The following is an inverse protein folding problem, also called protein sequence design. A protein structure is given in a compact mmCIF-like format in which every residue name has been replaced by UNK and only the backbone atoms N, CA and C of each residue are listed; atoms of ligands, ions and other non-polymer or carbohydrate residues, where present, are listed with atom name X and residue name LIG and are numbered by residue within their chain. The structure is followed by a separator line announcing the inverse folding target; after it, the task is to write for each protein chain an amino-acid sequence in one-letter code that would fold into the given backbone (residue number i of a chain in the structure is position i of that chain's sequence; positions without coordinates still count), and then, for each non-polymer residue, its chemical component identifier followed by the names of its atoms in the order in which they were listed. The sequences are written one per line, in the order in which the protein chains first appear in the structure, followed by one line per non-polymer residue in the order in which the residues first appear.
data_IF_761952362588
#
_entry.id   IF_761952362588
#
_cell.length_a   1.000
_cell.length_b   1.000
_cell.length_c   1.000
_cell.angle_alpha   90.00
_cell.angle_beta   90.00
_cell.angle_gamma   90.00
#
_symmetry.space_group_name_H-M   'P 1'
#
loop_
_entity.id
_entity.type
_entity.pdbx_description
1 polymer ?
#
# COMPACT_ATOMS: atom_id res chain seq x y z
N UNK A 1 -61.84 -134.66 -83.78
CA UNK A 1 -60.82 -133.30 -84.32
C UNK A 1 -61.22 -131.98 -84.30
N UNK A 2 -63.09 -131.98 -84.09
CA UNK A 2 -63.13 -130.58 -83.79
C UNK A 2 -63.42 -129.73 -82.63
N UNK A 3 -62.95 -130.51 -81.14
CA UNK A 3 -63.10 -129.89 -79.88
C UNK A 3 -62.31 -129.53 -79.80
N UNK A 4 -60.15 -129.83 -79.24
CA UNK A 4 -59.30 -129.38 -78.99
C UNK A 4 -59.18 -128.01 -80.12
N UNK A 5 -58.81 -128.08 -81.05
CA UNK A 5 -59.76 -126.79 -82.23
C UNK A 5 -60.42 -125.78 -82.11
N UNK A 6 -61.08 -126.05 -80.91
CA UNK A 6 -61.78 -125.13 -80.53
C UNK A 6 -61.77 -124.65 -79.10
N UNK A 7 -60.88 -125.08 -78.15
CA UNK A 7 -60.45 -124.54 -77.17
C UNK A 7 -59.04 -123.18 -77.06
N UNK A 8 -57.80 -124.25 -77.84
CA UNK A 8 -57.19 -123.21 -78.58
C UNK A 8 -57.61 -121.86 -79.07
N UNK A 9 -58.64 -121.94 -80.14
CA UNK A 9 -59.22 -121.16 -80.93
C UNK A 9 -60.24 -120.36 -79.59
N UNK A 10 -60.57 -120.98 -78.69
CA UNK A 10 -61.36 -119.71 -77.78
C UNK A 10 -60.28 -118.94 -77.10
N UNK A 11 -59.03 -119.67 -76.54
CA UNK A 11 -58.30 -118.82 -76.13
C UNK A 11 -57.22 -117.36 -76.79
N UNK A 12 -56.86 -118.05 -78.08
CA UNK A 12 -56.58 -117.04 -79.27
C UNK A 12 -57.40 -116.14 -79.18
N UNK A 13 -58.75 -116.29 -79.38
CA UNK A 13 -60.16 -115.39 -79.65
C UNK A 13 -59.72 -114.38 -78.50
N UNK A 14 -59.78 -114.68 -76.72
CA UNK A 14 -59.73 -114.56 -76.03
C UNK A 14 -58.59 -113.29 -75.69
N UNK A 15 -57.51 -113.79 -76.12
CA UNK A 15 -56.47 -112.72 -76.10
C UNK A 15 -56.32 -112.08 -76.96
N UNK A 16 -56.46 -112.34 -78.66
CA UNK A 16 -57.26 -111.28 -79.70
C UNK A 16 -58.11 -110.31 -79.45
N UNK A 17 -59.18 -110.84 -78.40
CA UNK A 17 -60.17 -109.42 -78.07
C UNK A 17 -59.46 -108.80 -77.03
N UNK A 18 -58.83 -109.01 -76.42
CA UNK A 18 -57.95 -108.07 -75.15
C UNK A 18 -56.76 -107.56 -75.49
N UNK A 19 -56.37 -107.49 -76.78
CA UNK A 19 -55.19 -106.77 -77.34
C UNK A 19 -55.96 -105.88 -78.16
N UNK A 20 -57.13 -106.87 -78.99
CA UNK A 20 -58.22 -105.54 -79.72
C UNK A 20 -59.33 -104.42 -78.76
N UNK A 21 -59.20 -104.72 -77.59
CA UNK A 21 -59.82 -103.83 -76.34
C UNK A 21 -58.55 -102.83 -76.19
N UNK A 22 -57.73 -103.51 -75.74
CA UNK A 22 -56.25 -102.62 -75.25
C UNK A 22 -56.19 -101.43 -76.75
N UNK A 23 -55.88 -102.20 -77.86
CA UNK A 23 -55.80 -100.80 -79.13
C UNK A 23 -56.98 -100.07 -79.01
N UNK A 24 -58.48 -100.38 -78.81
CA UNK A 24 -59.15 -99.77 -78.34
C UNK A 24 -59.15 -98.32 -77.23
N UNK A 25 -58.85 -99.09 -76.41
CA UNK A 25 -58.08 -98.33 -75.22
C UNK A 25 -57.47 -96.94 -75.53
N UNK A 26 -55.95 -97.47 -76.46
CA UNK A 26 -54.63 -97.11 -76.82
C UNK A 26 -55.28 -96.30 -77.90
N UNK A 27 -56.39 -96.38 -78.79
CA UNK A 27 -57.10 -95.40 -79.91
C UNK A 27 -57.78 -94.41 -78.80
N UNK A 28 -58.62 -94.36 -77.86
CA UNK A 28 -59.43 -93.74 -76.85
C UNK A 28 -58.23 -92.39 -76.68
N UNK A 29 -57.25 -93.38 -75.66
CA UNK A 29 -56.02 -92.64 -75.46
C UNK A 29 -56.01 -91.21 -76.36
N UNK A 30 -55.27 -91.75 -77.57
CA UNK A 30 -55.03 -90.92 -78.36
C UNK A 30 -56.03 -89.62 -79.09
N UNK A 31 -57.18 -90.42 -79.29
CA UNK A 31 -58.02 -89.51 -79.82
C UNK A 31 -58.20 -88.26 -77.98
N UNK A 32 -58.36 -88.67 -77.26
CA UNK A 32 -58.34 -87.82 -75.95
C UNK A 32 -57.20 -87.02 -75.76
N UNK A 33 -56.20 -87.36 -76.41
CA UNK A 33 -54.62 -86.66 -76.27
C UNK A 33 -55.18 -85.28 -77.00
N UNK A 34 -55.24 -85.90 -78.60
CA UNK A 34 -55.58 -84.66 -79.44
C UNK A 34 -56.56 -84.10 -79.40
N UNK A 35 -57.83 -84.20 -78.87
CA UNK A 35 -58.79 -83.21 -78.20
C UNK A 35 -58.46 -82.69 -77.41
N UNK A 36 -57.77 -82.67 -76.01
CA UNK A 36 -56.94 -82.04 -75.55
C UNK A 36 -55.65 -81.09 -75.97
N UNK A 37 -54.91 -81.42 -76.88
CA UNK A 37 -54.23 -80.43 -77.30
C UNK A 37 -55.16 -79.63 -78.63
N UNK A 38 -56.17 -79.87 -79.21
CA UNK A 38 -57.04 -78.76 -79.88
C UNK A 38 -57.60 -77.89 -78.77
N UNK A 39 -58.13 -78.73 -77.87
CA UNK A 39 -58.69 -77.71 -76.62
C UNK A 39 -57.94 -76.28 -76.18
N UNK A 40 -56.54 -76.92 -75.59
CA UNK A 40 -55.64 -75.86 -75.67
C UNK A 40 -55.09 -74.98 -76.69
N UNK A 41 -55.08 -75.68 -77.42
CA UNK A 41 -54.96 -74.29 -78.78
C UNK A 41 -55.91 -73.38 -78.68
N UNK A 42 -57.49 -74.02 -78.95
CA UNK A 42 -58.41 -72.77 -79.02
C UNK A 42 -58.03 -72.12 -77.68
N UNK A 43 -58.20 -72.81 -76.22
CA UNK A 43 -57.47 -71.50 -75.39
C UNK A 43 -56.99 -70.18 -76.04
N UNK A 44 -55.27 -71.14 -76.24
CA UNK A 44 -54.33 -70.36 -76.14
C UNK A 44 -54.64 -68.87 -77.54
N UNK A 45 -55.39 -69.43 -78.54
CA UNK A 45 -56.00 -68.59 -79.49
C UNK A 45 -57.48 -67.53 -78.63
N UNK A 46 -58.20 -68.11 -78.29
CA UNK A 46 -58.87 -67.30 -77.36
C UNK A 46 -58.30 -66.46 -76.08
N UNK A 47 -57.36 -66.74 -75.83
CA UNK A 47 -56.49 -65.78 -74.83
C UNK A 47 -55.67 -64.58 -75.32
N UNK A 48 -55.20 -64.82 -76.81
CA UNK A 48 -54.64 -64.22 -77.51
C UNK A 48 -55.76 -63.19 -78.40
N UNK A 49 -56.78 -63.54 -78.52
CA UNK A 49 -57.70 -62.44 -79.02
C UNK A 49 -57.96 -61.88 -78.10
N UNK A 50 -58.19 -62.29 -76.66
CA UNK A 50 -58.91 -61.56 -75.67
C UNK A 50 -57.96 -60.24 -75.28
N UNK A 51 -56.43 -60.85 -75.09
CA UNK A 51 -55.32 -59.85 -75.49
C UNK A 51 -55.35 -58.68 -76.35
N UNK A 52 -55.77 -59.22 -77.27
CA UNK A 52 -55.49 -58.38 -78.16
C UNK A 52 -56.86 -57.02 -78.10
N UNK A 53 -58.16 -57.52 -77.83
CA UNK A 53 -59.35 -56.90 -77.75
C UNK A 53 -58.69 -56.13 -76.35
N UNK A 54 -58.13 -56.38 -75.41
CA UNK A 54 -58.16 -55.21 -74.35
C UNK A 54 -56.72 -54.15 -74.89
N UNK A 55 -55.68 -54.81 -75.29
CA UNK A 55 -55.13 -53.68 -76.02
C UNK A 55 -55.67 -52.51 -77.22
N UNK A 56 -56.46 -52.97 -77.99
CA UNK A 56 -57.44 -51.83 -79.09
C UNK A 56 -58.25 -51.16 -77.79
N UNK A 57 -59.13 -51.98 -76.86
CA UNK A 57 -59.71 -51.34 -76.11
C UNK A 57 -58.80 -50.14 -75.32
N UNK A 58 -57.72 -50.52 -74.76
CA UNK A 58 -56.90 -49.74 -74.24
C UNK A 58 -56.47 -48.29 -75.13
N UNK A 59 -56.33 -48.45 -76.40
CA UNK A 59 -55.84 -47.69 -77.27
C UNK A 59 -56.96 -46.58 -77.50
N UNK A 60 -58.19 -47.45 -77.68
CA UNK A 60 -59.12 -46.33 -77.95
C UNK A 60 -59.46 -45.53 -76.95
N UNK A 61 -59.65 -46.27 -75.62
CA UNK A 61 -59.74 -45.58 -74.55
C UNK A 61 -58.68 -44.35 -74.03
N UNK A 62 -57.37 -44.68 -74.64
CA UNK A 62 -56.58 -43.39 -74.43
C UNK A 62 -56.39 -42.44 -75.45
N UNK A 63 -56.95 -42.74 -76.91
CA UNK A 63 -57.22 -42.01 -77.58
C UNK A 63 -58.64 -40.58 -77.38
N UNK A 64 -59.57 -41.43 -77.06
CA UNK A 64 -60.72 -40.67 -76.30
C UNK A 64 -60.40 -39.77 -74.99
N UNK A 65 -59.80 -40.22 -74.28
CA UNK A 65 -59.29 -39.11 -72.71
C UNK A 65 -58.46 -38.38 -73.13
N UNK A 66 -57.32 -38.61 -74.54
CA UNK A 66 -56.34 -37.49 -74.71
C UNK A 66 -57.38 -36.56 -75.63
N UNK A 67 -58.44 -36.81 -76.89
CA UNK A 67 -59.22 -35.97 -77.36
C UNK A 67 -59.83 -35.12 -76.45
N UNK A 68 -60.63 -35.48 -75.24
CA UNK A 68 -61.65 -34.74 -74.19
C UNK A 68 -60.41 -33.93 -73.38
N UNK A 69 -59.70 -34.19 -73.25
CA UNK A 69 -58.21 -33.24 -72.42
C UNK A 69 -58.26 -32.25 -73.37
N UNK A 70 -57.43 -32.50 -74.56
CA UNK A 70 -57.31 -31.37 -75.50
C UNK A 70 -59.06 -30.15 -75.94
N UNK A 71 -59.46 -31.07 -76.11
CA UNK A 71 -60.82 -30.03 -76.54
C UNK A 71 -61.64 -29.38 -75.46
N UNK A 72 -61.15 -30.09 -73.67
CA UNK A 72 -61.34 -28.92 -72.62
C UNK A 72 -60.25 -28.58 -72.22
N UNK A 73 -59.22 -28.28 -73.00
CA UNK A 73 -58.11 -27.49 -72.57
C UNK A 73 -58.23 -26.12 -73.98
N UNK A 74 -58.58 -26.44 -75.34
CA UNK A 74 -59.31 -25.53 -76.32
C UNK A 74 -60.40 -24.46 -75.71
N UNK A 75 -61.11 -25.64 -75.26
CA UNK A 75 -62.67 -24.48 -74.72
C UNK A 75 -62.39 -23.66 -73.60
N UNK A 76 -61.61 -23.91 -72.55
CA UNK A 76 -61.01 -23.05 -71.59
C UNK A 76 -60.37 -21.43 -72.46
N UNK A 77 -59.82 -22.27 -73.17
CA UNK A 77 -58.47 -21.13 -73.75
C UNK A 77 -59.82 -20.26 -75.00
N UNK A 78 -60.29 -20.91 -75.96
CA UNK A 78 -61.34 -19.61 -76.42
C UNK A 78 -62.82 -19.40 -75.03
N UNK A 79 -62.96 -19.62 -73.87
CA UNK A 79 -63.52 -18.66 -73.42
C UNK A 79 -62.80 -17.64 -72.50
N UNK A 80 -61.71 -17.78 -72.56
CA UNK A 80 -60.90 -16.74 -71.58
C UNK A 80 -60.69 -15.90 -72.56
N UNK A 81 -60.17 -16.21 -73.75
CA UNK A 81 -60.53 -15.39 -75.10
C UNK A 81 -60.97 -14.69 -75.39
N UNK A 82 -62.89 -15.46 -75.19
CA UNK A 82 -63.69 -14.70 -75.54
C UNK A 82 -64.24 -13.37 -74.44
N UNK A 83 -64.16 -13.20 -73.08
CA UNK A 83 -64.63 -13.06 -72.07
C UNK A 83 -63.02 -11.76 -71.95
N UNK A 84 -62.19 -12.11 -72.61
CA UNK A 84 -61.09 -10.93 -72.72
C UNK A 84 -61.24 -9.99 -73.79
N UNK A 85 -61.90 -10.60 -75.03
CA UNK A 85 -62.51 -9.88 -76.21
C UNK A 85 -63.91 -8.57 -75.57
N UNK A 86 -64.75 -9.17 -75.10
CA UNK A 86 -66.03 -8.78 -74.38
C UNK A 86 -65.25 -7.72 -73.72
N UNK A 87 -64.40 -7.48 -72.90
CA UNK A 87 -63.78 -7.06 -71.90
C UNK A 87 -63.29 -5.90 -72.70
N UNK A 88 -62.87 -5.88 -73.97
CA UNK A 88 -62.31 -5.31 -74.27
C UNK A 88 -63.02 -4.06 -75.37
N UNK A 89 -64.13 -5.06 -75.65
CA UNK A 89 -65.09 -3.95 -76.06
C UNK A 89 -65.98 -3.24 -75.37
N UNK A 90 -66.67 -3.89 -74.00
CA UNK A 90 -66.74 -3.36 -73.16
C UNK A 90 -66.02 -2.02 -72.63
N UNK A 91 -64.86 -1.84 -72.74
CA UNK A 91 -63.81 -0.79 -72.52
C UNK A 91 -63.67 0.07 -73.21
N UNK A 92 -64.07 -0.43 -74.74
CA UNK A 92 -63.78 0.55 -75.96
C UNK A 92 -65.39 1.38 -76.30
N UNK A 93 -66.18 0.37 -75.78
CA UNK A 93 -67.65 1.59 -76.25
C UNK A 93 -67.62 2.59 -74.65
N UNK A 94 -67.60 1.93 -73.54
CA UNK A 94 -67.74 2.85 -72.26
C UNK A 94 -66.44 4.00 -72.63
N UNK A 95 -65.47 3.55 -73.24
CA UNK A 95 -64.31 5.16 -73.24
C UNK A 95 -64.66 5.67 -74.51
N UNK A 96 -65.85 5.41 -75.28
CA UNK A 96 -66.59 5.81 -76.42
C UNK A 96 -67.79 6.69 -75.89
N UNK A 97 -68.15 6.32 -74.84
CA UNK A 97 -69.94 6.64 -74.62
C UNK A 97 -69.54 7.54 -73.22
N UNK A 98 -68.72 7.78 -72.57
CA UNK A 98 -68.10 8.44 -71.12
C UNK A 98 -68.04 9.74 -72.09
N UNK A 99 -68.25 11.26 -71.67
CA UNK A 99 -67.90 12.26 -71.66
C UNK A 99 -66.25 12.63 -71.40
N UNK A 100 -65.56 13.28 -71.66
CA UNK A 100 -63.92 13.52 -71.34
C UNK A 100 -63.90 14.07 -70.14
N UNK A 101 -65.44 14.73 -69.95
CA UNK A 101 -65.08 15.31 -68.63
C UNK A 101 -65.14 14.31 -67.46
N UNK A 102 -66.01 13.30 -67.43
CA UNK A 102 -66.06 12.43 -66.79
C UNK A 102 -64.96 11.01 -66.83
N UNK A 103 -64.18 10.87 -67.59
CA UNK A 103 -63.18 9.99 -67.99
C UNK A 103 -61.99 10.84 -66.78
N UNK A 104 -61.88 12.30 -66.78
CA UNK A 104 -61.05 12.96 -66.24
C UNK A 104 -61.17 13.12 -64.67
N UNK A 105 -61.92 13.29 -64.43
CA UNK A 105 -62.77 12.75 -63.52
C UNK A 105 -62.14 11.53 -62.37
N UNK A 106 -62.68 10.60 -63.41
CA UNK A 106 -62.28 9.43 -62.64
C UNK A 106 -60.55 8.93 -62.43
N UNK A 107 -60.12 9.90 -63.42
CA UNK A 107 -58.29 9.45 -63.15
C UNK A 107 -57.88 10.31 -62.36
N UNK A 108 -58.07 11.34 -62.06
CA UNK A 108 -57.76 12.32 -61.34
C UNK A 108 -58.25 11.80 -59.67
N UNK A 109 -59.41 11.42 -59.85
CA UNK A 109 -59.84 10.64 -58.25
C UNK A 109 -58.86 9.19 -58.11
N UNK A 110 -58.71 8.87 -58.82
CA UNK A 110 -57.46 7.51 -58.90
C UNK A 110 -56.47 7.82 -58.53
N UNK A 111 -55.68 9.19 -59.24
CA UNK A 111 -54.51 9.69 -58.75
C UNK A 111 -54.34 10.29 -57.59
N UNK A 112 -55.24 11.26 -57.35
CA UNK A 112 -55.41 11.65 -55.49
C UNK A 112 -55.89 10.61 -54.62
N UNK A 113 -56.67 9.91 -54.73
CA UNK A 113 -56.62 8.35 -54.08
C UNK A 113 -55.11 7.43 -53.72
N UNK A 114 -54.70 7.38 -54.75
CA UNK A 114 -53.47 6.68 -54.94
C UNK A 114 -52.15 7.76 -53.76
N UNK A 115 -52.53 9.44 -54.35
CA UNK A 115 -51.51 10.27 -53.17
C UNK A 115 -51.60 9.74 -52.01
N UNK A 116 -53.19 9.86 -51.23
CA UNK A 116 -53.58 10.02 -50.56
C UNK A 116 -53.01 8.57 -49.44
N UNK A 117 -53.35 7.80 -50.44
CA UNK A 117 -52.45 6.34 -50.12
C UNK A 117 -51.23 6.83 -49.34
N UNK A 118 -50.44 7.26 -50.13
CA UNK A 118 -49.16 7.39 -50.19
C UNK A 118 -48.67 8.27 -48.94
N UNK A 119 -49.42 9.46 -48.72
CA UNK A 119 -49.41 10.48 -47.97
C UNK A 119 -49.68 9.58 -46.12
N UNK A 120 -50.71 8.88 -46.18
CA UNK A 120 -51.44 8.13 -45.32
C UNK A 120 -49.97 6.98 -45.01
N UNK A 121 -49.48 6.28 -45.90
CA UNK A 121 -48.31 5.57 -45.18
C UNK A 121 -47.33 6.54 -44.73
N UNK A 122 -46.70 7.52 -45.37
CA UNK A 122 -46.10 8.35 -44.88
C UNK A 122 -45.89 9.29 -43.79
N UNK A 123 -47.14 9.50 -42.91
CA UNK A 123 -47.55 9.82 -42.15
C UNK A 123 -47.63 8.52 -40.92
N UNK A 124 -47.68 7.01 -41.16
CA UNK A 124 -47.37 6.33 -40.61
C UNK A 124 -46.41 5.99 -39.84
N UNK A 125 -45.35 5.65 -40.85
CA UNK A 125 -44.23 5.96 -40.97
C UNK A 125 -43.58 6.79 -39.83
N UNK A 126 -43.86 8.30 -40.20
CA UNK A 126 -43.20 9.58 -39.15
C UNK A 126 -43.77 9.43 -37.89
N UNK A 127 -45.30 9.31 -37.36
CA UNK A 127 -45.88 8.57 -36.20
C UNK A 127 -45.36 7.36 -35.45
N UNK A 128 -44.71 6.08 -36.30
CA UNK A 128 -43.84 5.28 -35.51
C UNK A 128 -42.47 5.29 -35.13
N UNK A 129 -41.64 6.05 -36.10
CA UNK A 129 -40.38 7.00 -35.85
C UNK A 129 -40.41 7.98 -34.72
N UNK A 130 -41.85 8.73 -34.72
CA UNK A 130 -42.03 9.83 -33.10
C UNK A 130 -42.13 9.05 -31.65
N UNK A 131 -43.13 7.88 -32.04
CA UNK A 131 -42.82 6.94 -31.03
C UNK A 131 -41.63 6.30 -30.57
N UNK A 132 -40.99 5.89 -31.49
CA UNK A 132 -39.51 5.08 -31.12
C UNK A 132 -38.27 6.34 -31.40
N UNK A 133 -38.32 7.09 -31.23
CA UNK A 133 -37.84 8.92 -30.39
C UNK A 133 -38.14 9.47 -29.40
N UNK A 134 -39.52 9.08 -29.04
CA UNK A 134 -39.96 8.93 -27.64
C UNK A 134 -39.51 8.08 -26.99
N UNK A 135 -39.53 7.08 -27.20
CA UNK A 135 -38.83 6.07 -26.14
C UNK A 135 -37.57 5.80 -25.87
N UNK A 136 -36.70 6.45 -27.29
CA UNK A 136 -35.41 6.42 -26.99
C UNK A 136 -35.23 7.75 -26.17
N UNK A 137 -35.86 8.71 -26.30
CA UNK A 137 -35.57 10.04 -25.29
C UNK A 137 -35.88 9.54 -23.66
N UNK A 138 -36.78 8.86 -23.40
CA UNK A 138 -37.34 8.31 -22.21
C UNK A 138 -35.84 7.30 -21.51
N UNK A 139 -35.43 7.12 -22.20
CA UNK A 139 -34.47 6.31 -21.66
C UNK A 139 -32.84 6.49 -22.16
N UNK A 140 -32.67 7.54 -22.31
CA UNK A 140 -31.77 8.69 -22.44
C UNK A 140 -32.06 9.58 -21.00
N UNK A 141 -33.51 10.17 -21.12
CA UNK A 141 -33.40 10.76 -19.43
C UNK A 141 -33.66 9.60 -18.27
N UNK A 142 -33.99 8.24 -18.28
CA UNK A 142 -33.76 7.79 -17.23
C UNK A 142 -32.51 7.36 -17.04
N UNK A 143 -31.31 7.25 -17.92
CA UNK A 143 -29.49 7.42 -18.08
C UNK A 143 -29.09 8.61 -17.07
N UNK A 144 -30.02 10.08 -18.07
CA UNK A 144 -29.31 11.19 -17.08
C UNK A 144 -29.59 11.41 -15.60
N UNK A 145 -30.88 10.67 -15.26
CA UNK A 145 -31.58 10.59 -13.97
C UNK A 145 -30.33 9.78 -13.00
N UNK A 146 -29.77 8.60 -13.29
CA UNK A 146 -29.14 7.39 -12.19
C UNK A 146 -27.68 7.96 -12.56
N UNK A 147 -27.52 9.07 -14.09
CA UNK A 147 -25.62 9.39 -13.44
C UNK A 147 -25.92 10.91 -12.67
N UNK A 148 -26.97 11.42 -12.53
CA UNK A 148 -26.52 12.34 -11.61
C UNK A 148 -27.10 12.67 -10.08
N UNK A 149 -28.09 10.96 -10.15
CA UNK A 149 -27.72 10.50 -8.61
C UNK A 149 -26.48 10.37 -8.36
N UNK A 150 -25.56 9.44 -8.89
CA UNK A 150 -24.38 8.80 -8.99
C UNK A 150 -23.50 10.09 -8.84
N UNK A 151 -23.72 11.09 -9.05
CA UNK A 151 -22.54 12.47 -9.25
C UNK A 151 -22.80 13.10 -7.78
N UNK A 152 -23.69 12.92 -7.27
CA UNK A 152 -24.59 13.51 -5.76
C UNK A 152 -23.87 12.22 -4.91
N UNK A 153 -24.23 11.36 -5.41
CA UNK A 153 -23.63 9.90 -4.10
C UNK A 153 -21.97 10.38 -4.03
N UNK A 154 -21.31 10.38 -5.14
CA UNK A 154 -19.63 10.59 -5.59
C UNK A 154 -19.60 11.95 -4.86
N UNK A 155 -20.08 13.32 -4.93
CA UNK A 155 -19.48 14.45 -4.26
C UNK A 155 -19.68 14.41 -3.02
N UNK A 156 -21.02 13.54 -2.08
CA UNK A 156 -21.22 13.35 -0.54
C UNK A 156 -19.80 12.53 -0.39
N UNK A 157 -19.18 11.21 -1.21
CA UNK A 157 -18.38 10.64 -0.70
C UNK A 157 -17.15 11.53 -0.76
N UNK A 158 -17.28 12.41 -1.13
CA UNK A 158 -15.83 13.11 -1.36
C UNK A 158 -15.60 13.61 -0.72
N UNK A 159 -16.77 15.04 -0.63
CA UNK A 159 -16.37 15.82 1.06
C UNK A 159 -16.13 15.40 1.74
N UNK A 160 -16.82 13.98 1.91
CA UNK A 160 -16.44 13.21 3.81
C UNK A 160 -14.94 12.79 3.67
N UNK A 161 -14.53 11.97 2.52
CA UNK A 161 -12.95 11.53 2.28
C UNK A 161 -12.28 13.00 2.34
N UNK A 162 -12.77 14.33 2.31
CA UNK A 162 -11.73 15.22 2.27
C UNK A 162 -11.77 15.63 3.76
N UNK A 163 -12.92 15.57 4.31
CA UNK A 163 -13.38 15.99 5.47
C UNK A 163 -12.21 15.08 6.49
N UNK A 164 -11.68 13.40 6.21
CA UNK A 164 -10.90 12.72 6.96
C UNK A 164 -9.57 13.22 6.63
N UNK A 165 -9.29 13.51 5.08
CA UNK A 165 -8.05 13.98 5.20
C UNK A 165 -7.73 15.26 5.72
N UNK A 166 -8.86 16.31 6.16
CA UNK A 166 -8.11 17.35 6.94
C UNK A 166 -7.91 17.00 8.10
N UNK A 167 -8.99 16.30 8.53
CA UNK A 167 -8.59 15.37 9.98
C UNK A 167 -6.95 14.83 10.37
N UNK A 168 -7.38 14.14 9.60
CA UNK A 168 -5.88 13.25 9.98
C UNK A 168 -4.49 13.82 9.27
N UNK A 169 -4.46 15.26 8.27
CA UNK A 169 -3.67 16.45 8.22
C UNK A 169 -3.32 17.14 9.78
N UNK A 170 -4.93 17.81 10.28
CA UNK A 170 -4.25 18.64 11.32
C UNK A 170 -4.09 17.30 12.59
N UNK A 171 -4.65 16.17 12.89
CA UNK A 171 -3.57 15.43 13.85
C UNK A 171 -1.96 14.80 13.28
N UNK A 172 -1.56 14.87 12.06
CA UNK A 172 -0.26 14.72 12.36
C UNK A 172 0.40 15.90 11.96
N UNK A 173 -0.10 17.22 11.88
CA UNK A 173 0.66 18.42 12.87
C UNK A 173 0.40 18.88 14.26
N UNK A 174 -0.68 18.41 14.92
CA UNK A 174 -0.79 18.26 16.43
C UNK A 174 0.74 17.13 16.76
N UNK A 175 0.45 16.16 16.19
CA UNK A 175 1.96 14.88 16.39
C UNK A 175 3.25 15.35 16.54
N UNK A 176 3.29 16.08 15.16
CA UNK A 176 4.82 16.98 14.81
C UNK A 176 4.96 17.99 15.97
N UNK A 177 3.88 19.09 16.04
CA UNK A 177 4.49 20.11 17.08
C UNK A 177 5.14 19.40 18.40
N UNK A 178 3.80 18.31 18.95
CA UNK A 178 4.62 17.44 20.07
C UNK A 178 5.76 16.72 19.97
N UNK A 179 5.95 16.47 18.88
CA UNK A 179 7.22 15.84 18.86
C UNK A 179 8.77 16.65 18.95
N UNK A 180 8.44 17.77 18.14
CA UNK A 180 9.39 19.31 18.54
C UNK A 180 9.23 19.38 19.36
N UNK A 181 8.74 19.77 20.63
CA UNK A 181 8.43 19.92 21.62
C UNK A 181 8.97 18.96 22.70
N UNK A 182 8.60 17.43 22.36
CA UNK A 182 9.54 16.94 23.00
C UNK A 182 11.09 16.48 22.82
N UNK A 183 11.46 17.03 21.63
CA UNK A 183 12.72 17.21 21.14
C UNK A 183 13.26 18.53 21.64
N UNK A 184 12.70 19.94 22.15
CA UNK A 184 13.05 20.68 22.45
C UNK A 184 13.74 20.31 24.31
N UNK A 185 12.44 19.70 24.64
CA UNK A 185 12.46 19.01 26.64
C UNK A 185 13.84 18.34 26.07
N UNK A 186 14.43 17.27 26.06
CA UNK A 186 15.43 16.51 25.37
C UNK A 186 16.26 17.30 25.52
N UNK A 187 16.83 18.40 24.73
CA UNK A 187 18.01 19.27 24.57
C UNK A 187 18.06 20.23 25.70
N UNK A 188 17.29 20.69 26.19
CA UNK A 188 16.62 20.95 27.62
C UNK A 188 17.64 19.99 28.89
N UNK A 189 17.06 18.81 28.88
CA UNK A 189 16.96 18.36 30.08
C UNK A 189 18.79 17.85 29.88
N UNK A 190 19.20 17.34 28.89
CA UNK A 190 20.20 17.15 28.61
C UNK A 190 21.40 18.50 28.60
N UNK A 191 20.69 19.63 28.63
CA UNK A 191 21.52 21.21 28.84
C UNK A 191 21.58 20.88 29.91
N UNK A 192 20.45 21.13 31.13
CA UNK A 192 20.49 20.72 32.52
C UNK A 192 21.48 19.60 33.56
N UNK A 193 21.86 18.40 32.40
CA UNK A 193 21.94 16.90 33.39
C UNK A 193 23.66 17.83 33.17
N UNK A 194 24.13 18.41 31.91
CA UNK A 194 25.73 18.78 31.74
C UNK A 194 25.75 20.08 32.81
N UNK A 195 25.05 20.91 33.57
CA UNK A 195 25.58 21.53 34.10
C UNK A 195 25.21 20.98 35.47
N UNK A 196 24.49 19.81 35.79
CA UNK A 196 24.66 19.23 36.89
C UNK A 196 26.00 18.66 37.43
N UNK A 197 26.37 17.79 36.36
CA UNK A 197 27.58 17.23 35.98
C UNK A 197 28.59 18.22 36.13
N UNK A 198 28.47 19.35 35.91
CA UNK A 198 29.82 20.33 35.91
C UNK A 198 29.84 20.70 37.83
N UNK A 199 28.62 21.62 38.07
CA UNK A 199 28.60 21.37 39.07
C UNK A 199 28.60 20.36 40.82
N UNK A 200 28.70 19.03 40.23
CA UNK A 200 28.96 17.97 40.69
C UNK A 200 30.69 18.22 41.35
N UNK A 201 31.01 18.09 39.91
CA UNK A 201 32.22 17.74 39.96
C UNK A 201 33.16 19.20 40.53
N UNK A 202 32.75 20.24 40.80
CA UNK A 202 33.08 21.59 41.21
C UNK A 202 32.42 21.26 42.58
N UNK A 203 31.74 20.82 43.28
CA UNK A 203 31.27 20.71 44.53
C UNK A 203 32.84 19.62 45.29
N UNK A 204 32.95 18.65 44.34
CA UNK A 204 33.80 17.57 44.76
C UNK A 204 35.08 18.21 45.13
N UNK A 205 35.36 19.12 43.69
CA UNK A 205 37.13 19.27 44.00
C UNK A 205 37.07 20.41 45.09
N UNK A 206 35.76 21.45 45.78
CA UNK A 206 35.44 21.99 46.94
C UNK A 206 35.55 20.95 48.11
N UNK A 207 34.82 19.95 48.19
CA UNK A 207 35.30 19.00 48.98
C UNK A 207 36.50 18.64 49.47
N UNK A 208 37.37 18.16 48.54
CA UNK A 208 38.50 17.72 48.15
C UNK A 208 39.70 18.95 48.80
N UNK A 209 39.16 20.13 48.40
CA UNK A 209 39.99 21.27 49.00
C UNK A 209 39.53 21.63 50.33
N UNK A 210 38.35 21.18 51.08
CA UNK A 210 38.13 22.07 52.06
C UNK A 210 38.69 20.58 53.24
N UNK A 211 38.52 19.29 52.71
CA UNK A 211 39.23 17.94 53.48
C UNK A 211 40.60 18.67 53.80
N UNK A 212 41.56 18.58 52.44
CA UNK A 212 42.93 19.62 52.11
C UNK A 212 43.14 20.38 53.60
N UNK A 213 42.65 21.81 53.79
CA UNK A 213 42.98 22.68 54.90
C UNK A 213 42.04 21.73 56.36
N UNK A 214 41.17 21.42 56.15
CA UNK A 214 41.40 20.54 57.56
C UNK A 214 42.44 20.23 58.13
N UNK A 215 42.83 19.05 57.25
CA UNK A 215 43.87 18.40 57.29
C UNK A 215 45.43 19.17 57.67
N UNK A 216 45.33 20.53 57.07
CA UNK A 216 46.91 21.64 57.36
C UNK A 216 46.03 21.83 58.55
N UNK A 217 45.21 22.29 59.25
CA UNK A 217 44.80 22.98 60.31
C UNK A 217 44.82 22.35 61.28
N UNK A 218 44.83 20.96 61.13
CA UNK A 218 45.09 19.84 62.34
C UNK A 218 46.03 19.66 62.56
N UNK A 219 47.05 19.57 61.76
CA UNK A 219 48.50 19.53 61.39
C UNK A 219 49.23 21.04 62.45
N UNK A 220 48.69 22.38 62.11
CA UNK A 220 49.02 23.33 62.34
C UNK A 220 48.66 23.83 63.57
N UNK A 221 47.66 22.94 64.26
CA UNK A 221 47.00 22.89 65.84
C UNK A 221 47.91 22.17 66.23
N UNK A 222 48.26 20.59 66.09
CA UNK A 222 49.17 19.57 66.45
C UNK A 222 50.47 20.50 66.75
N UNK A 223 50.85 21.33 65.72
CA UNK A 223 52.19 22.02 65.89
C UNK A 223 52.02 23.13 66.85
N UNK A 224 51.31 23.74 67.07
CA UNK A 224 50.42 24.77 68.18
C UNK A 224 50.50 24.29 69.42
N UNK A 225 50.39 22.90 69.41
CA UNK A 225 50.23 22.45 71.07
C UNK A 225 51.83 21.59 71.26
N UNK A 226 52.53 21.29 70.49
CA UNK A 226 53.85 20.85 70.38
C UNK A 226 54.50 22.23 71.44
N UNK A 227 54.55 23.09 70.00
CA UNK A 227 55.58 24.26 70.81
C UNK A 227 54.93 24.84 72.16
N UNK A 228 53.49 25.44 72.13
CA UNK A 228 53.30 25.28 73.27
C UNK A 228 53.95 24.44 74.54
N UNK A 229 53.78 23.10 74.56
CA UNK A 229 54.60 22.37 75.37
C UNK A 229 55.85 22.54 75.35
N UNK A 230 56.43 23.06 74.63
CA UNK A 230 57.93 23.42 74.70
C UNK A 230 58.23 24.71 75.29
N UNK A 231 57.04 25.88 75.41
CA UNK A 231 57.29 26.89 75.98
C UNK A 231 56.69 26.96 77.35
N UNK A 232 56.29 25.66 77.54
CA UNK A 232 55.61 25.61 79.31
C UNK A 232 56.80 25.11 79.76
N UNK A 233 57.82 23.89 79.08
CA UNK A 233 58.70 23.12 79.69
C UNK A 233 59.86 24.56 79.48
N UNK A 234 60.11 25.58 79.11
CA UNK A 234 60.68 26.59 78.89
C UNK A 234 60.75 27.31 79.94
N UNK A 235 59.54 27.86 80.28
CA UNK A 235 58.63 28.59 81.25
C UNK A 235 59.18 28.08 82.21
N UNK A 236 58.94 26.69 82.75
CA UNK A 236 59.37 26.16 84.19
C UNK A 236 60.84 26.25 84.29
N UNK A 237 61.63 25.73 83.19
CA UNK A 237 62.83 26.03 83.48
C UNK A 237 63.25 27.47 84.29
N UNK A 238 62.89 27.94 82.99
CA UNK A 238 63.36 30.02 83.37
C UNK A 238 62.82 29.96 84.75
N UNK A 239 61.59 29.98 85.49
CA UNK A 239 61.43 29.77 86.39
C UNK A 239 62.11 29.04 87.90
N UNK A 240 62.62 28.33 87.34
CA UNK A 240 63.47 27.27 88.12
C UNK A 240 64.71 27.94 88.53
N UNK A 241 65.20 28.93 87.42
CA UNK A 241 66.38 29.69 87.26
C UNK A 241 66.30 30.76 88.06
N UNK A 242 64.85 30.93 88.25
CA UNK A 242 64.57 32.49 89.39
C UNK A 242 64.40 31.69 90.48
N UNK A 243 63.88 30.97 90.41
CA UNK A 243 63.95 30.69 92.30
C UNK A 243 65.04 29.96 92.40
N UNK A 244 66.28 29.68 91.65
CA UNK A 244 67.76 29.20 92.38
C UNK A 244 68.50 30.67 92.67
N UNK A 245 68.32 31.91 91.95
CA UNK A 245 68.52 33.03 91.55
C UNK A 245 68.32 33.41 92.65
N UNK A 246 66.85 33.40 92.99
CA UNK A 246 66.12 34.01 94.32
C UNK A 246 66.93 33.70 95.66
N UNK A 247 66.61 32.14 95.61
CA UNK A 247 67.26 31.61 96.98
C UNK A 247 68.48 31.69 96.92
N UNK A 248 69.44 31.95 96.26
CA UNK A 248 70.60 32.56 95.88
C UNK A 248 71.45 34.00 96.58
N UNK A 249 70.00 34.86 96.09
CA UNK A 249 70.19 36.24 96.59
C UNK A 249 69.83 36.15 98.11
N UNK A 250 69.02 35.85 98.39
CA UNK A 250 68.12 35.60 99.85
C UNK A 250 69.61 34.99 100.68
N UNK A 251 70.05 34.14 100.18
CA UNK A 251 71.00 33.48 100.81
C UNK A 251 71.98 34.51 101.63
N UNK A 252 72.98 34.83 99.94
CA UNK A 252 73.47 36.38 100.68
C UNK A 252 72.80 37.49 101.27
N UNK A 253 71.60 37.54 101.07
CA UNK A 253 71.06 39.23 102.01
C UNK A 253 70.55 38.85 103.57
N UNK A 254 70.56 36.93 103.53
CA UNK A 254 70.23 36.67 105.13
C UNK A 254 72.20 37.06 105.71
N UNK A 255 72.76 36.52 105.04
CA UNK A 255 74.60 36.67 105.57
C UNK A 255 75.25 37.89 105.92
N UNK A 256 74.13 38.76 105.23
CA UNK A 256 74.81 40.36 105.29
C UNK A 256 74.15 41.03 106.70
N UNK A 257 73.21 40.66 106.67
CA UNK A 257 72.25 41.09 107.63
C UNK A 257 72.14 41.04 109.07
N UNK A 258 72.24 39.10 109.60
CA UNK A 258 72.49 39.05 111.11
C UNK A 258 74.03 39.66 111.42
N UNK A 259 73.97 40.88 112.03
CA UNK A 259 74.66 41.65 112.97
C UNK A 259 74.19 41.27 114.39
N UNK A 260 74.76 40.70 115.74
CA UNK A 260 74.64 41.68 117.22
C UNK A 260 75.79 41.93 117.30
N UNK A 261 75.34 43.06 118.27
CA UNK A 261 76.34 43.77 119.10
C UNK A 261 76.93 42.62 119.84
N UNK A 262 78.23 42.99 120.49
CA UNK A 262 78.76 43.13 121.69
C UNK A 262 79.21 41.94 122.85
N UNK A 263 80.71 42.00 122.72
CA UNK A 263 81.24 41.39 124.08
C UNK A 263 81.15 40.14 124.45
N UNK A 264 82.61 39.38 124.63
CA UNK A 264 83.20 38.20 125.28
C UNK A 264 84.16 37.19 124.26
N UNK A 265 85.36 37.30 124.42
CA UNK A 265 86.71 36.53 123.89
C UNK A 265 85.89 35.07 123.83
N UNK A 266 85.93 34.98 122.33
CA UNK A 266 85.84 33.42 121.96
C UNK A 266 85.90 33.70 119.84
N UNK A 267 86.35 34.40 119.63
CA UNK A 267 85.75 35.51 118.60
C UNK A 267 86.47 34.96 116.91
N UNK A 268 87.13 33.60 117.25
CA UNK A 268 87.82 33.15 115.72
C UNK A 268 87.26 31.61 115.52
N UNK A 269 86.65 30.67 116.22
CA UNK A 269 86.28 29.26 116.00
C UNK A 269 84.76 29.50 115.35
N UNK A 270 83.73 31.01 116.12
CA UNK A 270 82.70 31.07 115.82
C UNK A 270 82.25 31.30 114.12
N UNK A 271 83.42 32.50 113.92
CA UNK A 271 83.49 33.09 112.21
C UNK A 271 83.88 31.84 111.10
N UNK A 272 84.79 30.97 112.05
CA UNK A 272 85.08 30.15 110.98
C UNK A 272 84.47 28.82 111.07
N UNK A 273 83.54 28.27 111.59
CA UNK A 273 82.18 27.63 111.52
C UNK A 273 81.26 28.15 110.95
N UNK A 274 81.08 29.55 110.98
CA UNK A 274 80.09 30.21 109.83
C UNK A 274 80.66 30.13 108.34
N UNK A 275 81.90 30.60 108.34
CA UNK A 275 82.33 30.54 106.95
C UNK A 275 82.32 29.36 106.00
N UNK A 276 82.40 28.06 107.09
CA UNK A 276 82.60 26.51 106.43
C UNK A 276 81.03 26.52 105.77
N UNK A 277 80.41 26.94 107.03
CA UNK A 277 78.61 26.66 106.60
C UNK A 277 77.90 27.26 105.32
N UNK A 278 78.61 28.70 105.27
CA UNK A 278 78.36 29.28 104.12
C UNK A 278 78.57 28.80 102.81
N UNK A 279 80.28 28.03 102.85
CA UNK A 279 80.51 27.38 101.75
C UNK A 279 80.24 26.07 101.55
N UNK A 280 79.46 25.85 102.54
CA UNK A 280 78.99 24.28 102.03
C UNK A 280 77.72 24.51 101.43
N UNK A 281 76.37 25.69 102.50
CA UNK A 281 75.55 26.08 101.29
C UNK A 281 75.33 26.18 100.46
N UNK A 282 76.23 27.13 99.92
CA UNK A 282 76.62 27.32 98.49
C UNK A 282 77.21 26.63 97.73
N UNK A 283 78.08 25.44 98.13
CA UNK A 283 78.20 24.28 97.53
C UNK A 283 77.04 23.43 97.33
N UNK A 284 75.92 23.30 98.25
CA UNK A 284 74.57 22.38 97.98
C UNK A 284 73.89 23.16 97.11
N UNK A 285 73.60 24.31 97.41
CA UNK A 285 73.19 25.16 95.73
C UNK A 285 74.04 25.08 95.11
N UNK A 286 75.20 25.35 94.33
CA UNK A 286 76.01 24.74 93.31
C UNK A 286 75.69 23.84 92.81
N UNK A 287 75.86 22.42 93.97
CA UNK A 287 75.18 21.16 93.13
C UNK A 287 73.72 20.81 92.93
N UNK A 288 72.78 21.99 93.26
CA UNK A 288 71.10 21.56 93.48
C UNK A 288 71.57 22.43 92.09
N UNK A 289 71.88 23.08 91.76
CA UNK A 289 72.22 23.98 90.01
C UNK A 289 72.70 23.52 89.26
N UNK A 290 73.40 22.15 89.19
CA UNK A 290 74.59 21.52 88.51
C UNK A 290 73.40 20.29 88.26
N UNK A 291 72.62 19.95 89.26
CA UNK A 291 71.81 19.25 88.91
C UNK A 291 70.24 19.42 87.77
N UNK A 292 70.42 20.44 87.83
CA UNK A 292 69.51 21.36 86.82
C UNK A 292 70.11 21.95 85.51
N UNK A 293 71.21 21.22 85.46
CA UNK A 293 72.25 21.83 84.28
C UNK A 293 72.25 23.29 84.16
N UNK A 294 72.76 24.40 85.14
CA UNK A 294 72.36 25.65 85.05
C UNK A 294 74.10 25.29 85.29
N UNK A 295 74.90 25.83 84.79
CA UNK A 295 76.55 26.08 84.75
C UNK A 295 77.39 25.31 83.63
N UNK A 296 78.81 25.49 83.99
CA UNK A 296 79.81 24.79 82.82
C UNK A 296 79.85 22.95 83.93
N UNK A 297 79.56 21.96 83.32
CA UNK A 297 79.63 20.84 83.43
C UNK A 297 80.82 20.53 84.53
N UNK A 298 81.40 19.65 85.60
CA UNK A 298 82.33 19.55 86.34
C UNK A 298 83.51 19.12 85.52
N UNK A 299 83.18 18.54 84.23
CA UNK A 299 84.34 18.25 83.16
C UNK A 299 84.97 19.05 82.64
N UNK A 300 84.73 20.42 83.07
CA UNK A 300 85.00 21.35 82.44
C UNK A 300 86.18 22.71 82.85
N UNK A 301 86.79 21.71 84.05
CA UNK A 301 87.71 22.22 84.80
C UNK A 301 88.65 21.01 85.20
N UNK A 302 88.85 20.31 84.16
CA UNK A 302 90.25 19.69 84.15
C UNK A 302 90.63 19.94 82.96
N UNK A 303 92.28 20.73 83.11
CA UNK A 303 92.78 20.87 82.14
C UNK A 303 93.62 19.17 81.93
N UNK A 304 93.02 18.66 80.67
CA UNK A 304 93.48 17.85 79.80
C UNK A 304 93.54 18.54 78.32
N UNK A 305 94.78 18.68 77.97
CA UNK A 305 95.24 19.30 76.85
C UNK A 305 94.89 18.11 75.63
N UNK A 306 93.55 18.22 74.60
CA UNK A 306 94.28 17.85 73.10
C UNK A 306 93.46 18.36 72.37
N UNK A 307 93.94 18.86 71.47
CA UNK A 307 93.11 19.69 70.00
C UNK A 307 92.58 18.25 69.58
N UNK A 308 90.88 18.62 68.92
CA UNK A 308 91.26 17.90 67.19
C UNK A 308 90.04 19.39 66.96
N UNK A 309 90.26 20.51 66.49
CA UNK A 309 89.30 21.19 65.85
C UNK A 309 89.54 20.40 63.87
N UNK A 310 88.71 20.12 63.33
CA UNK A 310 88.63 20.23 61.99
C UNK A 310 86.65 20.10 61.28
N UNK A 311 86.52 21.45 60.95
CA UNK A 311 86.38 22.10 59.70
C UNK A 311 85.43 22.18 58.75
N UNK A 312 84.04 22.99 58.47
CA UNK A 312 83.85 23.14 57.20
C UNK A 312 82.92 21.82 56.73
N UNK A 313 81.89 22.35 56.25
CA UNK A 313 81.76 23.53 54.92
C UNK A 313 80.04 23.97 54.85
N UNK A 314 79.38 25.15 54.34
CA UNK A 314 78.35 25.66 53.68
C UNK A 314 79.31 24.88 51.99
N UNK A 315 78.28 24.91 50.89
CA UNK A 315 77.61 26.30 50.62
C UNK A 315 76.28 26.13 49.82
N UNK A 316 75.22 27.12 49.61
CA UNK A 316 75.18 28.22 48.36
C UNK A 316 74.69 27.88 47.55
N UNK A 317 73.40 27.92 47.20
CA UNK A 317 72.06 28.25 46.26
C UNK A 317 73.36 28.36 44.84
N UNK A 318 72.61 28.00 43.69
CA UNK A 318 72.11 28.60 42.61
C UNK A 318 71.57 27.92 41.37
N UNK A 319 70.91 28.68 40.64
CA UNK A 319 70.46 28.07 38.86
C UNK A 319 69.54 27.73 38.44
N UNK A 320 68.30 27.72 38.04
CA UNK A 320 68.00 28.33 36.99
C UNK A 320 68.63 28.10 35.79
N UNK A 321 67.16 27.35 34.91
CA UNK A 321 66.91 28.54 33.17
C UNK A 321 65.62 27.13 32.74
N UNK A 322 64.60 27.56 32.65
CA UNK A 322 64.20 27.92 31.03
C UNK A 322 64.52 26.96 30.27
N UNK A 323 63.22 26.56 29.21
CA UNK A 323 62.81 26.58 28.12
C UNK A 323 63.84 25.81 27.10
N UNK A 324 62.94 25.23 26.16
CA UNK A 324 62.27 26.16 25.14
C UNK A 324 61.53 25.52 24.14
N UNK A 325 60.36 26.63 24.09
CA UNK A 325 59.64 26.41 23.00
C UNK A 325 60.60 27.20 22.03
N UNK A 326 60.32 26.21 20.33
CA UNK A 326 60.41 27.39 18.59
C UNK A 326 59.82 26.55 18.29
N UNK A 327 58.56 26.95 16.93
CA UNK A 327 58.60 27.40 15.77
C UNK A 327 59.05 26.19 15.03
N UNK A 328 58.17 25.74 14.23
CA UNK A 328 58.77 25.63 12.15
C UNK A 328 57.91 24.79 11.95
N UNK A 329 57.74 24.47 10.34
CA UNK A 329 56.54 24.22 10.20
C UNK A 329 57.01 22.58 9.76
N UNK A 330 55.64 22.15 9.33
CA UNK A 330 55.99 21.09 8.16
C UNK A 330 55.83 19.23 9.05
N UNK A 331 55.42 18.65 9.94
CA UNK A 331 55.21 17.45 9.91
C UNK A 331 54.15 17.33 10.58
N UNK A 332 53.13 16.14 9.98
CA UNK A 332 52.10 15.77 10.33
C UNK A 332 52.05 14.37 11.56
N UNK A 333 51.21 14.55 12.57
CA UNK A 333 51.29 13.54 13.18
C UNK A 333 49.98 12.22 12.62
N UNK A 334 50.64 11.50 12.59
CA UNK A 334 50.10 10.33 11.99
C UNK A 334 48.64 9.48 12.36
N UNK A 335 48.10 9.87 13.53
CA UNK A 335 47.16 9.23 13.58
C UNK A 335 46.39 10.75 14.49
N UNK A 336 44.81 10.11 14.32
CA UNK A 336 43.38 11.18 14.68
C UNK A 336 42.68 10.14 15.43
N UNK A 337 42.06 10.72 16.33
CA UNK A 337 40.69 9.95 17.35
C UNK A 337 40.07 9.24 16.10
N UNK A 338 39.88 8.13 16.02
CA UNK A 338 39.50 6.90 15.30
C UNK A 338 40.31 5.89 14.35
N UNK A 339 41.46 5.89 14.92
CA UNK A 339 42.45 5.02 13.90
C UNK A 339 42.48 3.41 14.73
N UNK A 340 41.95 3.13 16.05
CA UNK A 340 41.83 1.96 16.39
C UNK A 340 40.30 1.55 15.92
N UNK A 341 40.43 0.45 14.93
CA UNK A 341 39.36 0.05 13.88
C UNK A 341 38.64 -1.08 14.91
N UNK A 342 37.79 -0.42 15.91
CA UNK A 342 36.83 -0.79 16.94
C UNK A 342 35.61 -0.46 16.72
N UNK A 343 35.30 0.41 15.87
CA UNK A 343 33.53 1.15 15.94
C UNK A 343 33.12 1.51 14.05
N UNK A 344 32.07 0.73 13.75
CA UNK A 344 32.26 0.87 12.22
C UNK A 344 31.97 2.44 12.19
N UNK A 345 32.35 2.90 10.90
CA UNK A 345 31.88 4.47 10.14
C UNK A 345 30.74 4.09 9.45
N UNK A 346 29.20 4.76 9.41
CA UNK A 346 28.00 5.21 8.53
C UNK A 346 29.05 6.63 7.55
N UNK A 347 29.55 6.35 7.05
CA UNK A 347 29.21 7.43 5.70
C UNK A 347 28.66 7.75 5.00
N UNK A 348 27.65 8.74 5.65
CA UNK A 348 26.86 9.91 4.35
C UNK A 348 27.79 10.37 3.37
N UNK A 349 27.89 10.04 2.30
CA UNK A 349 27.93 10.35 1.08
C UNK A 349 28.19 9.64 0.04
N UNK A 350 27.06 9.79 -0.84
CA UNK A 350 27.09 8.77 -2.13
C UNK A 350 26.14 8.03 -2.44
N UNK A 351 25.11 7.53 -1.46
CA UNK A 351 23.70 6.73 -1.75
C UNK A 351 22.71 6.93 -1.20
N UNK A 352 22.44 8.33 -1.37
CA UNK A 352 20.55 8.49 -1.14
C UNK A 352 20.09 9.86 -1.82
N UNK A 353 20.01 9.55 -2.92
CA UNK A 353 19.34 10.45 -4.00
C UNK A 353 18.19 9.66 -4.56
N UNK A 354 18.13 8.16 -4.17
CA UNK A 354 17.13 7.59 -4.36
C UNK A 354 16.40 6.38 -3.90
N UNK A 355 15.72 7.04 -2.98
CA UNK A 355 14.30 6.32 -2.49
C UNK A 355 13.28 7.34 -1.34
N UNK A 356 12.67 8.28 -2.26
CA UNK A 356 11.26 8.83 -1.90
C UNK A 356 10.69 9.28 -3.09
N UNK A 357 9.87 7.83 -3.74
CA UNK A 357 9.09 7.72 -4.86
C UNK A 357 8.54 6.40 -4.46
N UNK A 358 7.92 5.75 -3.85
CA UNK A 358 7.37 4.43 -3.86
C UNK A 358 5.97 5.05 -3.12
N UNK A 359 5.32 5.82 -3.00
CA UNK A 359 3.77 5.95 -3.45
C UNK A 359 3.26 6.10 -4.55
N UNK A 360 2.01 5.61 -4.79
CA UNK A 360 1.22 5.92 -5.89
C UNK A 360 1.44 6.07 -7.30
N UNK A 361 1.07 4.85 -7.60
CA UNK A 361 0.94 4.01 -8.92
C UNK A 361 -0.50 4.31 -9.84
N UNK A 362 -1.14 5.73 -9.78
CA UNK A 362 -1.48 5.92 -10.37
C UNK A 362 -1.65 7.47 -10.78
N UNK A 363 -1.63 8.37 -12.37
CA UNK A 363 -2.11 9.40 -12.46
C UNK A 363 -0.42 10.18 -12.72
N UNK A 364 0.31 10.16 -14.03
CA UNK A 364 0.81 10.45 -14.80
C UNK A 364 1.19 10.76 -16.41
N UNK A 365 0.14 11.09 -16.93
CA UNK A 365 0.24 11.11 -18.35
C UNK A 365 1.05 11.73 -19.15
N UNK A 366 2.40 10.66 -20.02
CA UNK A 366 3.32 11.03 -20.55
C UNK A 366 3.04 11.92 -22.08
N UNK A 367 4.43 12.82 -22.48
CA UNK A 367 3.64 13.75 -23.60
C UNK A 367 3.73 12.95 -25.01
N UNK A 368 2.54 13.27 -25.50
CA UNK A 368 2.51 12.40 -27.27
C UNK A 368 3.32 12.74 -28.14
N UNK A 369 4.13 12.02 -28.67
CA UNK A 369 4.44 11.88 -29.75
C UNK A 369 4.10 11.38 -30.62
N UNK A 370 3.79 11.24 -31.82
CA UNK A 370 2.94 10.60 -32.70
C UNK A 370 3.47 9.78 -33.50
N UNK A 371 2.79 8.88 -33.90
CA UNK A 371 2.78 8.08 -35.04
C UNK A 371 1.97 8.36 -36.29
N UNK A 372 2.39 7.98 -37.57
CA UNK A 372 1.56 8.46 -38.91
C UNK A 372 0.39 7.49 -39.28
N UNK A 373 -0.72 7.76 -39.83
CA UNK A 373 -1.49 7.23 -40.89
C UNK A 373 -2.93 7.59 -40.85
N UNK A 374 -3.20 8.86 -41.00
CA UNK A 374 -4.61 8.99 -41.65
C UNK A 374 -4.55 10.07 -42.87
N UNK A 375 -4.83 9.13 -43.97
CA UNK A 375 -5.61 9.86 -45.39
C UNK A 375 -6.07 10.66 -45.18
N UNK A 376 -5.91 12.35 -45.56
CA UNK A 376 -6.01 13.92 -45.68
C UNK A 376 -7.37 13.49 -47.06
N UNK A 377 -8.39 13.90 -46.60
CA UNK A 377 -9.70 15.09 -47.56
C UNK A 377 -11.10 15.12 -46.52
N UNK A 378 -11.75 16.36 -46.50
CA UNK A 378 -11.45 17.42 -47.12
C UNK A 378 -11.79 18.61 -45.71
N UNK A 379 -11.32 19.85 -46.37
CA UNK A 379 -11.35 21.37 -45.68
C UNK A 379 -13.05 21.76 -45.80
N UNK A 380 -13.68 22.09 -44.91
CA UNK A 380 -13.99 24.08 -44.99
C UNK A 380 -15.48 24.40 -44.71
N UNK A 381 -15.86 25.53 -44.51
CA UNK A 381 -17.29 26.08 -44.44
C UNK A 381 -18.13 25.97 -43.78
N UNK A 382 -19.08 26.97 -43.07
CA UNK A 382 -18.53 28.34 -42.82
C UNK A 382 -19.81 28.62 -41.85
N UNK A 383 -19.09 29.63 -40.89
CA UNK A 383 -20.44 30.57 -40.42
C UNK A 383 -21.30 31.46 -41.47
N UNK A 384 -22.24 31.39 -41.22
CA UNK A 384 -23.09 31.85 -41.59
C UNK A 384 -24.70 32.42 -40.44
N UNK A 385 -24.60 33.34 -39.45
CA UNK A 385 -25.56 34.26 -38.95
C UNK A 385 -27.06 34.38 -40.26
N UNK A 386 -28.08 33.83 -39.24
CA UNK A 386 -29.25 34.90 -40.38
C UNK A 386 -30.68 34.63 -39.19
N UNK A 387 -30.71 35.64 -38.63
CA UNK A 387 -32.39 36.28 -38.41
C UNK A 387 -33.53 35.86 -38.99
N UNK A 388 -33.87 35.15 -38.84
CA UNK A 388 -35.82 35.30 -38.95
C UNK A 388 -36.82 35.60 -37.87
N UNK A 389 -37.61 36.61 -38.14
CA UNK A 389 -38.52 37.40 -37.14
C UNK A 389 -39.56 36.20 -36.56
N UNK A 390 -40.48 36.81 -35.79
CA UNK A 390 -41.41 35.81 -35.50
C UNK A 390 -42.49 37.44 -36.45
N UNK A 391 -43.38 36.39 -37.33
CA UNK A 391 -44.69 37.27 -37.93
C UNK A 391 -45.81 36.60 -37.07
N UNK A 392 -46.80 38.25 -36.81
CA UNK A 392 -48.04 37.67 -35.98
C UNK A 392 -49.05 38.28 -36.98
N UNK A 393 -50.24 37.24 -36.44
CA UNK A 393 -51.02 37.78 -36.79
C UNK A 393 -52.30 36.91 -36.96
N UNK A 394 -53.74 36.56 -36.82
CA UNK A 394 -54.54 37.91 -35.64
C UNK A 394 -55.54 36.41 -34.87
N UNK A 395 -56.05 36.46 -34.50
CA UNK A 395 -57.50 35.40 -33.52
C UNK A 395 -58.44 35.58 -33.77
N UNK A 396 -59.10 34.76 -33.33
CA UNK A 396 -61.00 34.42 -33.47
C UNK A 396 -61.08 33.63 -32.35
N UNK A 397 -62.06 34.28 -31.67
CA UNK A 397 -62.98 33.97 -30.30
C UNK A 397 -64.31 33.60 -30.58
N UNK A 398 -64.20 32.29 -30.04
CA UNK A 398 -65.81 32.94 -29.45
C UNK A 398 -65.83 32.36 -27.36
N UNK A 399 -66.61 33.33 -26.47
CA UNK A 399 -67.73 33.43 -26.76
C UNK A 399 -68.47 32.07 -25.92
N UNK A 400 -68.39 32.24 -24.53
CA UNK A 400 -70.13 32.20 -23.44
C UNK A 400 -70.43 30.48 -24.02
N UNK A 401 -70.40 30.23 -22.70
CA UNK A 401 -71.73 29.43 -21.97
C UNK A 401 -72.29 28.37 -22.70
N UNK A 402 -72.58 27.10 -21.43
CA UNK A 402 -73.34 26.64 -21.12
C UNK A 402 -73.91 25.69 -19.89
N UNK A 403 -73.97 25.91 -18.77
CA UNK A 403 -74.05 25.58 -17.90
C UNK A 403 -75.36 24.37 -18.02
N UNK A 404 -75.57 23.04 -17.69
CA UNK A 404 -76.61 22.16 -17.62
C UNK A 404 -77.30 22.22 -16.50
N UNK A 405 -78.02 21.85 -15.81
CA UNK A 405 -78.58 21.66 -13.96
C UNK A 405 -78.85 20.00 -13.87
N UNK A 406 -78.55 19.24 -12.89
CA UNK A 406 -78.94 18.07 -12.19
C UNK A 406 -80.48 18.03 -11.87
N UNK A 407 -81.44 17.00 -11.87
CA UNK A 407 -82.82 16.85 -11.81
C UNK A 407 -82.31 15.65 -11.05
N UNK A 408 -83.41 16.23 -9.75
CA UNK A 408 -83.79 15.70 -8.98
C UNK A 408 -85.22 15.08 -9.28
N UNK A 409 -85.71 13.80 -9.43
CA UNK A 409 -86.50 13.12 -8.33
C UNK A 409 -87.05 12.07 -9.02
#
# INVERSE_FOLDING_TARGET
MAQLRHEFQETRDRLSSENMLLAGKLASLEEFRVQKEELMAKFAALEEKLKKQEEDHKETLYKIEKKAVLDKDRLKKEMVLRVNAVAAEFRRVSNHQMAETTKRAIRENVSISSQLAKMSDKSMDLMQENDCLKDQEEELRKHLEMLEENERELVKKNISNQKVIRMLTEKCKELQDMLDLSEQTEIELNRVQKEHEDLQEEAETMRLKSSAIEEELQAAKQETKSLNLQLEEERRRRESVDKVLGQAATSLKDVLLEMPMEHGEDTELQFLVRRNQMLQNLLILLNSAATLGLGPKLQDFERTGTHSAEYRTAPKVNRALESPELKGPGIVPHYRMGDLGLVPRYDISAAMQSKVGMLSKTTRLGPLRGNPHIPKNITSRSLDEKHIKPTTLPGISPSTANKTPLFAK
#
